data_IF_526308732451
#
_entry.id   IF_526308732451
#
_cell.length_a   1.000
_cell.length_b   1.000
_cell.length_c   1.000
_cell.angle_alpha   90.00
_cell.angle_beta   90.00
_cell.angle_gamma   90.00
#
_symmetry.space_group_name_H-M   'P 1'
#
loop_
_entity.id
_entity.type
_entity.pdbx_description
1 polymer ?
#
# COMPACT_ATOMS: atom_id res chain seq x y z
N UNK A 1 -0.68 -5.66 27.35
CA UNK A 1 -2.25 -6.36 28.54
C UNK A 1 -1.90 -7.22 28.68
N UNK A 2 -2.01 -7.59 30.16
CA UNK A 2 -1.70 -9.02 30.51
C UNK A 2 -3.54 -9.50 31.13
N UNK A 3 -4.09 -10.97 29.95
CA UNK A 3 -5.35 -11.12 30.29
C UNK A 3 -5.11 -12.06 31.52
N UNK A 4 -5.82 -11.44 32.99
CA UNK A 4 -6.28 -11.87 34.21
C UNK A 4 -7.13 -13.46 33.76
N UNK A 5 -7.03 -14.60 34.25
CA UNK A 5 -7.51 -15.55 34.47
C UNK A 5 -8.28 -15.49 35.94
N UNK A 6 -9.49 -15.26 36.17
CA UNK A 6 -10.12 -15.59 37.82
C UNK A 6 -10.10 -17.23 37.82
N UNK A 7 -9.83 -17.58 38.95
CA UNK A 7 -10.38 -19.12 39.24
C UNK A 7 -12.12 -18.68 39.92
N UNK A 8 -12.54 -20.26 39.35
CA UNK A 8 -14.30 -20.78 39.74
C UNK A 8 -14.04 -21.11 41.65
N UNK A 9 -14.58 -20.99 42.24
CA UNK A 9 -14.72 -21.38 43.43
C UNK A 9 -16.21 -22.50 43.65
N UNK A 10 -15.53 -23.58 43.98
CA UNK A 10 -15.95 -24.63 44.43
C UNK A 10 -17.37 -24.39 45.95
N UNK A 11 -17.88 -24.39 46.07
CA UNK A 11 -18.73 -24.24 47.57
C UNK A 11 -19.23 -26.05 48.18
N UNK A 12 -18.57 -26.19 48.94
CA UNK A 12 -18.81 -27.07 49.84
C UNK A 12 -20.17 -27.01 50.40
N UNK A 13 -21.16 -27.83 49.96
CA UNK A 13 -22.53 -28.26 50.82
C UNK A 13 -22.65 -29.90 51.15
N UNK A 14 -23.12 -29.74 53.05
CA UNK A 14 -22.90 -30.68 53.81
C UNK A 14 -23.47 -32.05 53.31
N UNK A 15 -22.97 -33.34 54.23
CA UNK A 15 -23.38 -34.70 54.21
C UNK A 15 -24.79 -35.04 54.97
N UNK A 16 -26.12 -35.98 55.06
CA UNK A 16 -25.50 -37.10 55.77
C UNK A 16 -25.80 -38.20 55.12
N UNK A 17 -24.99 -39.63 56.09
CA UNK A 17 -24.85 -40.77 56.45
C UNK A 17 -25.41 -41.65 55.89
N UNK A 18 -24.91 -42.89 55.81
CA UNK A 18 -25.05 -44.05 56.01
C UNK A 18 -25.64 -44.82 54.44
N UNK A 19 -25.18 -46.05 54.26
CA UNK A 19 -25.35 -47.71 53.90
C UNK A 19 -24.18 -48.28 53.25
N UNK A 20 -23.37 -49.17 53.68
CA UNK A 20 -22.26 -50.02 52.44
C UNK A 20 -23.00 -50.92 51.72
N UNK A 21 -22.14 -50.69 50.30
CA UNK A 21 -22.25 -51.65 49.11
C UNK A 21 -21.42 -52.15 48.78
N UNK A 22 -20.32 -53.11 48.49
CA UNK A 22 -19.54 -53.50 48.24
C UNK A 22 -19.45 -53.17 46.95
N UNK A 23 -18.01 -52.46 46.66
CA UNK A 23 -16.88 -52.21 45.54
C UNK A 23 -16.74 -53.17 44.75
N UNK A 24 -17.27 -52.95 43.37
CA UNK A 24 -16.90 -53.33 42.37
C UNK A 24 -15.65 -52.12 41.29
N UNK A 25 -14.20 -52.37 41.71
CA UNK A 25 -13.51 -51.60 41.16
C UNK A 25 -13.63 -51.92 39.35
N UNK A 26 -14.02 -51.65 38.41
CA UNK A 26 -13.65 -51.66 36.81
C UNK A 26 -12.80 -50.28 37.18
N UNK A 27 -11.69 -50.42 36.68
CA UNK A 27 -10.38 -49.34 36.62
C UNK A 27 -11.10 -49.34 34.95
N UNK A 28 -11.91 -47.73 34.84
CA UNK A 28 -11.68 -46.85 33.87
C UNK A 28 -9.94 -46.05 33.24
N UNK A 29 -9.66 -47.00 32.49
CA UNK A 29 -8.65 -46.27 32.18
C UNK A 29 -8.66 -45.41 31.01
N UNK A 30 -9.22 -44.10 31.88
CA UNK A 30 -9.27 -42.81 30.40
C UNK A 30 -8.09 -42.61 29.82
N UNK A 31 -8.07 -42.83 28.61
CA UNK A 31 -7.12 -42.68 27.88
C UNK A 31 -7.46 -41.33 27.54
N UNK A 32 -6.46 -40.43 27.87
CA UNK A 32 -6.68 -38.87 27.13
C UNK A 32 -6.43 -39.33 25.92
N UNK A 33 -7.18 -39.65 24.64
CA UNK A 33 -7.14 -39.28 23.49
C UNK A 33 -6.28 -37.73 23.26
N UNK A 34 -5.15 -37.48 22.45
CA UNK A 34 -4.79 -36.46 22.28
C UNK A 34 -5.71 -35.64 21.56
N UNK A 35 -5.62 -34.20 21.68
CA UNK A 35 -6.72 -33.85 21.04
C UNK A 35 -6.36 -33.88 19.56
N UNK A 36 -6.92 -33.82 18.68
CA UNK A 36 -6.65 -33.78 16.91
C UNK A 36 -6.72 -32.20 16.71
N UNK A 37 -5.67 -31.79 16.23
CA UNK A 37 -5.70 -30.17 15.74
C UNK A 37 -6.05 -30.48 14.47
N UNK A 38 -7.45 -30.94 13.92
CA UNK A 38 -7.62 -30.92 12.48
C UNK A 38 -8.89 -29.70 12.54
N UNK A 39 -8.39 -29.11 13.15
CA UNK A 39 -8.14 -27.21 12.70
C UNK A 39 -7.06 -26.58 11.87
N UNK A 40 -6.40 -27.76 11.24
CA UNK A 40 -5.86 -27.25 10.11
C UNK A 40 -6.48 -26.61 8.92
N UNK A 41 -6.38 -25.13 8.53
CA UNK A 41 -7.25 -24.61 7.61
C UNK A 41 -7.04 -25.04 6.47
N UNK A 42 -8.71 -25.53 5.45
CA UNK A 42 -8.12 -26.08 4.22
C UNK A 42 -7.08 -25.70 3.56
N UNK A 43 -6.00 -26.39 3.10
CA UNK A 43 -4.88 -26.33 2.14
C UNK A 43 -4.94 -26.10 0.61
N UNK A 44 -5.88 -24.46 0.61
CA UNK A 44 -5.96 -23.61 -0.38
C UNK A 44 -6.24 -22.09 -0.07
N UNK A 45 -5.45 -21.83 1.21
CA UNK A 45 -5.79 -20.46 1.89
C UNK A 45 -4.32 -20.13 2.31
N UNK A 46 -3.09 -20.55 1.78
CA UNK A 46 -1.99 -20.10 2.24
C UNK A 46 -1.95 -18.95 1.15
N UNK A 47 -1.69 -17.63 1.90
CA UNK A 47 -1.58 -16.33 0.99
C UNK A 47 -0.58 -16.67 -0.17
N UNK A 48 -0.69 -16.93 -1.42
CA UNK A 48 0.18 -17.10 -2.06
C UNK A 48 0.66 -15.57 -2.54
N UNK A 49 2.09 -15.26 -2.27
CA UNK A 49 2.82 -13.96 -2.71
C UNK A 49 3.02 -13.90 -4.15
N UNK A 50 2.38 -14.47 -4.75
CA UNK A 50 2.22 -14.37 -6.43
C UNK A 50 1.41 -14.13 -7.33
N UNK A 51 1.94 -12.70 -7.03
CA UNK A 51 1.04 -11.48 -7.83
C UNK A 51 1.07 -11.38 -9.01
N UNK A 52 1.22 -12.81 -10.44
CA UNK A 52 0.93 -12.59 -11.39
C UNK A 52 -0.40 -12.56 -11.69
N UNK A 53 -1.06 -12.78 -10.91
CA UNK A 53 -2.76 -13.33 -10.75
C UNK A 53 -3.37 -11.70 -11.42
N UNK A 54 -2.46 -9.91 -10.88
CA UNK A 54 -2.48 -9.11 -11.16
C UNK A 54 -1.73 -8.46 -12.50
N UNK A 55 -1.04 -9.56 -13.01
CA UNK A 55 0.36 -8.77 -13.95
C UNK A 55 -0.83 -8.10 -14.81
N UNK A 56 -0.75 -6.54 -15.38
CA UNK A 56 -1.37 -5.97 -16.58
C UNK A 56 -0.73 -6.87 -17.92
N UNK A 57 -2.10 -7.17 -19.61
CA UNK A 57 -0.78 -7.02 -20.45
C UNK A 57 -0.10 -5.95 -20.54
N UNK A 58 0.70 -6.37 -22.00
CA UNK A 58 1.84 -5.19 -22.70
C UNK A 58 0.67 -3.92 -22.60
N UNK A 59 0.01 -3.92 -23.39
CA UNK A 59 -1.45 -2.50 -23.82
C UNK A 59 -1.74 -2.05 -22.79
N UNK A 60 -2.31 -2.96 -21.80
CA UNK A 60 -2.96 -2.31 -20.34
C UNK A 60 -1.35 -1.57 -19.61
N UNK A 61 -0.34 -2.25 -19.56
CA UNK A 61 0.63 -1.70 -19.00
C UNK A 61 1.24 -0.37 -19.79
N UNK A 62 1.15 -0.33 -21.13
CA UNK A 62 1.57 1.10 -21.93
C UNK A 62 0.22 2.02 -21.56
N UNK A 63 -0.67 1.81 -21.60
CA UNK A 63 -1.45 3.03 -21.36
C UNK A 63 -2.09 3.51 -19.99
N UNK A 64 -1.75 2.50 -19.09
CA UNK A 64 -1.22 3.38 -17.95
C UNK A 64 -0.51 4.30 -17.82
N UNK A 65 1.35 3.37 -17.66
CA UNK A 65 2.29 4.01 -17.86
C UNK A 65 2.35 5.40 -18.46
N UNK A 66 1.26 5.26 -19.58
CA UNK A 66 1.29 6.87 -20.60
C UNK A 66 0.45 7.74 -19.48
N UNK A 67 -0.71 7.50 -18.89
CA UNK A 67 -1.92 8.17 -18.07
C UNK A 67 -0.93 8.82 -16.66
N UNK A 68 0.27 7.69 -16.40
CA UNK A 68 1.27 8.55 -15.06
C UNK A 68 2.08 9.40 -15.62
N UNK A 69 3.01 9.23 -16.95
CA UNK A 69 3.72 9.97 -17.62
C UNK A 69 3.17 11.31 -17.90
N UNK A 70 1.59 11.40 -18.05
CA UNK A 70 0.79 12.75 -18.27
C UNK A 70 1.07 13.69 -17.77
N UNK A 71 1.12 13.16 -16.09
CA UNK A 71 1.07 13.96 -14.72
C UNK A 71 2.70 14.95 -14.90
N UNK A 72 3.70 14.04 -15.26
CA UNK A 72 4.89 14.34 -15.54
C UNK A 72 5.72 15.50 -16.24
N UNK A 73 4.71 15.74 -17.75
CA UNK A 73 4.68 16.02 -18.79
C UNK A 73 3.91 17.20 -18.43
N UNK A 74 3.21 17.71 -17.67
CA UNK A 74 2.18 18.69 -17.27
C UNK A 74 3.01 19.47 -16.46
N UNK A 75 4.01 18.95 -15.35
CA UNK A 75 5.27 19.37 -14.51
C UNK A 75 5.97 19.88 -15.16
N UNK A 76 6.73 19.77 -16.67
CA UNK A 76 7.25 20.27 -17.57
C UNK A 76 6.91 21.42 -17.95
N UNK A 77 5.46 22.34 -17.93
CA UNK A 77 5.00 23.45 -18.16
C UNK A 77 3.51 23.43 -18.74
N UNK A 78 2.92 22.12 -19.24
CA UNK A 78 1.60 22.32 -19.94
C UNK A 78 0.96 20.99 -19.11
N UNK A 79 0.60 22.30 -17.81
CA UNK A 79 -0.55 22.00 -16.54
C UNK A 79 -1.90 21.75 -17.32
N UNK A 80 -2.46 21.87 -18.65
CA UNK A 80 -4.03 21.29 -18.78
C UNK A 80 -4.04 19.96 -18.72
N UNK A 81 -2.96 19.58 -19.33
CA UNK A 81 -2.86 17.76 -19.39
C UNK A 81 -3.13 17.29 -17.80
N UNK A 82 -3.20 17.83 -16.72
CA UNK A 82 -3.95 17.44 -15.95
C UNK A 82 -4.89 16.99 -15.66
N UNK A 83 -5.87 17.85 -16.49
CA UNK A 83 -7.24 17.51 -16.54
C UNK A 83 -7.83 16.30 -17.57
N UNK A 84 -6.71 15.91 -18.14
CA UNK A 84 -6.64 14.80 -19.32
C UNK A 84 -6.63 13.20 -18.87
N UNK A 85 -5.72 13.30 -17.08
CA UNK A 85 -5.43 11.94 -16.42
C UNK A 85 -5.59 11.65 -15.51
N UNK A 86 -6.41 13.18 -14.76
CA UNK A 86 -6.50 13.20 -13.27
C UNK A 86 -8.23 12.71 -13.12
N UNK A 87 -8.81 12.44 -12.41
CA UNK A 87 -10.23 12.66 -11.79
C UNK A 87 -10.33 14.02 -10.88
N UNK A 88 -11.19 14.49 -11.39
CA UNK A 88 -11.65 15.85 -11.17
C UNK A 88 -11.60 15.72 -9.61
N UNK A 89 -12.18 14.59 -8.51
CA UNK A 89 -11.56 14.24 -7.03
C UNK A 89 -10.93 13.82 -6.61
N UNK A 90 -9.31 13.86 -7.51
CA UNK A 90 -8.03 13.07 -7.55
C UNK A 90 -7.18 13.55 -5.91
N UNK A 91 -7.56 12.50 -5.40
CA UNK A 91 -6.40 12.81 -3.80
C UNK A 91 -5.08 12.51 -3.93
N UNK A 92 -4.32 14.11 -3.87
CA UNK A 92 -2.63 13.50 -3.59
C UNK A 92 -2.23 14.13 -2.22
N UNK A 93 -0.75 13.62 -2.17
CA UNK A 93 -0.37 13.34 -0.99
C UNK A 93 1.16 13.42 -0.86
N UNK A 94 2.00 14.63 -0.53
CA UNK A 94 3.36 14.42 -0.46
C UNK A 94 3.81 13.74 1.06
N UNK A 95 4.51 12.80 1.53
CA UNK A 95 4.90 12.63 2.45
C UNK A 95 6.62 12.58 3.00
N UNK A 96 7.16 13.08 4.31
CA UNK A 96 8.71 12.64 4.38
C UNK A 96 8.52 12.64 5.69
N UNK A 97 9.81 12.45 6.03
CA UNK A 97 10.23 11.61 7.36
C UNK A 97 11.51 13.13 7.48
N UNK A 98 11.54 13.79 8.27
CA UNK A 98 12.21 14.66 8.83
C UNK A 98 13.59 14.04 9.43
N UNK A 99 14.81 14.80 9.76
CA UNK A 99 16.37 14.25 10.56
C UNK A 99 15.74 13.65 12.04
N UNK A 100 14.63 14.43 12.28
CA UNK A 100 14.36 14.15 13.52
C UNK A 100 13.08 12.89 14.19
N UNK A 101 13.06 11.94 12.66
CA UNK A 101 12.10 10.98 12.95
C UNK A 101 10.50 11.25 12.62
N UNK A 102 10.27 12.88 12.36
CA UNK A 102 8.84 13.10 12.63
C UNK A 102 8.38 13.38 10.82
N UNK A 103 7.15 12.29 10.78
CA UNK A 103 6.55 12.27 9.76
C UNK A 103 5.58 13.76 9.29
N UNK A 104 5.93 14.08 8.25
CA UNK A 104 5.09 14.78 7.61
C UNK A 104 4.23 14.42 6.62
N UNK A 105 2.98 15.16 6.37
CA UNK A 105 2.20 14.66 4.91
C UNK A 105 1.17 15.82 4.87
N UNK A 106 1.36 16.46 3.48
CA UNK A 106 0.80 17.63 2.88
C UNK A 106 -0.14 17.02 1.90
N UNK A 107 -1.54 17.77 2.22
CA UNK A 107 -2.75 17.64 0.68
C UNK A 107 -2.86 18.97 -0.71
N UNK A 108 -2.87 18.10 -1.61
CA UNK A 108 -3.09 19.13 -2.78
C UNK A 108 -4.30 18.81 -3.57
N UNK A 109 -4.64 19.50 -4.44
CA UNK A 109 -5.98 19.74 -5.25
C UNK A 109 -5.35 19.49 -6.95
N UNK A 110 -5.64 19.48 -7.78
CA UNK A 110 -5.14 19.79 -9.03
C UNK A 110 -5.37 21.02 -9.61
N UNK A 111 -6.15 22.19 -9.20
CA UNK A 111 -6.10 23.18 -9.15
C UNK A 111 -4.86 23.97 -8.34
N UNK A 112 -4.14 23.50 -7.43
CA UNK A 112 -3.17 23.94 -6.77
C UNK A 112 -2.13 22.98 -7.07
N UNK A 113 -2.11 22.09 -7.96
CA UNK A 113 -0.56 21.87 -8.59
C UNK A 113 -0.32 22.75 -9.62
N UNK A 114 -2.22 22.84 -10.36
CA UNK A 114 -1.61 24.05 -11.85
C UNK A 114 -1.41 25.13 -11.18
N UNK A 115 -1.67 25.58 -10.48
CA UNK A 115 -1.05 26.97 -10.20
C UNK A 115 0.26 26.98 -9.28
N UNK A 116 0.86 25.82 -8.77
CA UNK A 116 2.02 25.77 -8.74
C UNK A 116 2.76 25.04 -9.58
N UNK A 117 2.73 25.21 -11.40
CA UNK A 117 3.07 24.75 -12.20
C UNK A 117 3.00 25.90 -12.72
N UNK A 118 2.40 26.72 -13.31
CA UNK A 118 2.36 28.20 -14.22
C UNK A 118 2.91 29.01 -13.12
N UNK A 119 2.68 28.79 -11.98
CA UNK A 119 3.86 30.25 -10.65
C UNK A 119 5.35 29.89 -10.80
N UNK A 120 5.71 28.52 -11.27
CA UNK A 120 6.88 28.32 -10.57
C UNK A 120 8.01 29.14 -11.10
N UNK A 121 7.85 29.43 -12.22
CA UNK A 121 9.12 30.25 -13.04
C UNK A 121 10.36 29.37 -13.54
N UNK A 122 10.42 28.48 -12.87
CA UNK A 122 12.00 27.21 -13.54
C UNK A 122 10.71 26.02 -13.84
N UNK A 123 11.55 25.28 -14.98
CA UNK A 123 11.03 23.81 -15.29
C UNK A 123 10.98 22.93 -14.34
N UNK A 124 10.21 22.57 -14.18
CA UNK A 124 9.98 20.74 -12.85
C UNK A 124 10.34 19.45 -14.19
N UNK A 125 11.14 18.78 -13.62
CA UNK A 125 11.54 17.32 -14.54
C UNK A 125 10.94 16.10 -13.20
N UNK A 126 10.18 15.33 -14.05
CA UNK A 126 9.95 13.84 -13.20
C UNK A 126 10.14 13.04 -13.63
N UNK A 127 10.63 11.98 -13.56
CA UNK A 127 10.80 10.80 -14.22
C UNK A 127 10.32 9.37 -13.46
N UNK A 128 9.78 8.72 -13.86
CA UNK A 128 9.78 7.30 -13.49
C UNK A 128 10.72 6.40 -13.94
N UNK A 129 11.19 5.59 -13.17
CA UNK A 129 11.77 4.42 -13.72
C UNK A 129 11.35 3.02 -13.02
N UNK A 130 11.34 1.93 -13.13
CA UNK A 130 11.20 0.43 -12.84
C UNK A 130 9.82 0.35 -12.41
N UNK A 131 9.19 0.98 -13.10
CA UNK A 131 7.82 1.06 -12.32
C UNK A 131 7.13 -0.68 -12.44
N UNK A 132 6.37 -0.72 -11.52
CA UNK A 132 5.36 -2.10 -11.32
C UNK A 132 4.37 -1.62 -11.20
N UNK A 133 3.13 -2.57 -12.07
CA UNK A 133 2.12 -2.43 -12.24
C UNK A 133 1.18 -3.40 -11.50
N UNK A 134 0.17 -3.24 -11.19
CA UNK A 134 -1.09 -4.21 -10.97
C UNK A 134 -2.08 -3.94 -11.52
N UNK A 135 -3.08 -4.80 -11.85
CA UNK A 135 -4.39 -4.44 -12.39
C UNK A 135 -5.48 -5.25 -11.93
N UNK A 136 -6.73 -4.87 -11.66
CA UNK A 136 -7.77 -5.96 -11.34
C UNK A 136 -9.14 -5.42 -11.35
N UNK A 137 -9.46 -5.94 -12.49
CA UNK A 137 -10.89 -4.97 -13.03
C UNK A 137 -10.51 -4.20 -13.53
N UNK A 138 -11.59 -2.72 -13.14
CA UNK A 138 -11.55 -1.37 -13.39
C UNK A 138 -10.19 -0.62 -12.91
N UNK A 139 -9.27 -1.60 -11.56
CA UNK A 139 -8.39 -0.62 -10.67
C UNK A 139 -6.96 -0.89 -11.42
N UNK A 140 -6.18 0.19 -11.03
CA UNK A 140 -4.72 -0.51 -11.45
C UNK A 140 -3.87 0.42 -10.03
N UNK A 141 -2.52 -0.05 -9.91
CA UNK A 141 -2.01 0.35 -9.22
C UNK A 141 -0.63 0.97 -9.83
N UNK A 142 0.07 1.70 -9.83
CA UNK A 142 1.16 1.87 -10.28
C UNK A 142 2.71 2.53 -8.71
N UNK A 143 3.30 1.66 -8.96
CA UNK A 143 4.77 1.67 -7.51
C UNK A 143 5.74 2.12 -8.40
N UNK A 144 6.07 3.38 -8.58
CA UNK A 144 7.59 3.70 -9.45
C UNK A 144 8.65 4.34 -8.53
N UNK A 145 9.78 3.71 -8.44
CA UNK A 145 10.86 5.01 -8.13
C UNK A 145 10.78 5.94 -8.85
N UNK A 146 11.07 7.23 -8.40
CA UNK A 146 11.56 8.57 -9.38
C UNK A 146 12.40 9.54 -8.68
N UNK A 147 12.60 10.51 -10.00
CA UNK A 147 13.63 11.39 -9.48
C UNK A 147 13.13 12.58 -9.65
N UNK A 148 13.31 13.66 -9.15
CA UNK A 148 12.66 15.36 -9.25
C UNK A 148 13.54 16.45 -9.52
N UNK A 149 13.16 17.28 -10.54
CA UNK A 149 14.70 18.11 -10.79
C UNK A 149 13.56 19.69 -11.09
N UNK A 150 14.06 20.46 -10.18
CA UNK A 150 13.50 21.85 -10.77
C UNK A 150 14.76 23.03 -11.37
N UNK A 151 14.74 23.56 -12.30
CA UNK A 151 15.54 24.34 -13.09
C UNK A 151 16.71 23.99 -13.43
N UNK A 152 16.73 22.41 -13.74
CA UNK A 152 17.98 21.60 -13.84
C UNK A 152 19.01 20.94 -12.20
N UNK A 153 18.03 21.18 -11.22
CA UNK A 153 19.05 21.30 -9.97
C UNK A 153 17.87 20.25 -9.02
N UNK A 154 18.90 19.35 -8.89
CA UNK A 154 18.16 17.99 -8.09
C UNK A 154 17.69 18.49 -6.98
N UNK A 155 16.10 17.92 -7.00
CA UNK A 155 15.56 18.32 -5.48
C UNK A 155 15.31 17.45 -4.75
N UNK A 156 14.88 16.42 -4.87
CA UNK A 156 14.41 14.71 -3.89
C UNK A 156 14.50 13.90 -5.07
N UNK A 157 14.08 12.45 -4.57
CA UNK A 157 13.71 11.14 -5.32
C UNK A 157 12.48 10.63 -4.07
N UNK A 158 11.85 9.31 -4.36
CA UNK A 158 10.81 8.81 -3.33
C UNK A 158 10.43 7.40 -4.60
N UNK A 159 9.84 7.72 -4.14
CA UNK A 159 8.37 6.44 -4.77
C UNK A 159 6.86 6.96 -4.91
N UNK A 160 6.37 7.04 -6.10
CA UNK A 160 4.86 7.44 -6.07
C UNK A 160 4.31 5.90 -6.33
N UNK A 161 3.08 6.36 -5.18
CA UNK A 161 1.43 5.28 -4.99
C UNK A 161 0.54 5.99 -5.92
N UNK A 162 0.57 5.42 -7.25
CA UNK A 162 -0.17 5.89 -7.92
C UNK A 162 -1.80 5.25 -8.12
N UNK A 163 -2.82 5.44 -8.20
CA UNK A 163 -4.24 4.67 -7.68
C UNK A 163 -4.89 5.20 -9.33
N UNK A 164 -5.78 4.38 -10.57
CA UNK A 164 -5.51 4.46 -11.64
C UNK A 164 -7.39 3.70 -11.55
N UNK A 165 -8.45 4.39 -12.22
CA UNK A 165 -9.57 3.77 -12.39
C UNK A 165 -9.71 3.88 -14.32
N UNK A 166 -10.32 2.58 -14.28
CA UNK A 166 -10.76 2.68 -16.33
C UNK A 166 -12.00 2.92 -16.44
N UNK A 167 -12.02 4.22 -16.75
CA UNK A 167 -12.90 4.96 -17.17
C UNK A 167 -13.33 4.71 -18.30
N UNK A 168 -14.71 5.11 -19.06
CA UNK A 168 -15.13 5.47 -20.39
C UNK A 168 -13.93 6.12 -21.36
N UNK A 169 -13.76 6.79 -20.77
CA UNK A 169 -12.50 7.59 -21.50
C UNK A 169 -10.86 7.57 -21.26
N UNK A 170 -11.04 6.18 -20.63
CA UNK A 170 -9.62 5.58 -20.57
C UNK A 170 -9.18 5.33 -19.01
N UNK A 171 -7.75 5.11 -18.94
CA UNK A 171 -7.55 5.47 -17.59
C UNK A 171 -7.05 6.58 -17.16
N UNK A 172 -7.68 6.90 -15.77
CA UNK A 172 -7.89 8.45 -15.05
C UNK A 172 -7.04 7.82 -13.50
N UNK A 173 -6.32 8.99 -13.25
CA UNK A 173 -5.76 9.12 -11.79
C UNK A 173 -6.47 9.60 -11.02
N UNK A 174 -6.94 8.22 -9.63
CA UNK A 174 -7.85 9.05 -8.52
C UNK A 174 -6.97 9.19 -7.22
N UNK A 175 -5.94 8.63 -6.83
CA UNK A 175 -4.96 8.88 -6.20
C UNK A 175 -3.27 8.93 -6.76
N UNK A 176 -2.32 9.74 -6.21
CA UNK A 176 -1.19 9.93 -6.10
C UNK A 176 -0.49 10.19 -5.13
N UNK A 177 -0.14 9.32 -4.55
CA UNK A 177 0.99 9.38 -3.33
C UNK A 177 2.17 9.48 -3.16
N UNK A 178 2.93 10.47 -2.84
CA UNK A 178 4.73 9.87 -2.84
C UNK A 178 5.71 10.39 -1.71
N UNK A 179 6.84 10.05 -1.47
CA UNK A 179 7.60 10.04 -0.59
C UNK A 179 8.60 10.86 -1.57
N UNK A 180 8.77 12.04 -0.10
CA UNK A 180 10.06 12.48 -0.72
C UNK A 180 11.10 12.59 -0.24
N UNK A 181 12.22 11.95 -0.28
CA UNK A 181 13.09 11.65 0.47
C UNK A 181 14.66 12.25 -0.32
N UNK A 182 16.21 11.87 0.00
CA UNK A 182 17.33 12.10 -0.43
C UNK A 182 18.10 10.95 -0.51
N UNK A 183 19.29 10.67 -1.10
CA UNK A 183 20.01 9.51 -1.47
C UNK A 183 20.59 9.32 0.25
N UNK A 184 21.26 8.66 0.66
CA UNK A 184 20.81 7.01 0.15
C UNK A 184 19.28 6.56 0.16
N UNK A 185 18.52 7.12 0.61
CA UNK A 185 17.33 6.70 1.13
C UNK A 185 16.20 6.64 0.13
N UNK A 186 16.66 7.08 -1.51
CA UNK A 186 16.14 6.42 -2.29
C UNK A 186 16.61 6.62 -3.63
N UNK A 187 16.44 5.81 -4.66
CA UNK A 187 17.10 5.63 -5.91
C UNK A 187 16.79 6.72 -6.64
N UNK A 188 18.06 7.18 -7.91
CA UNK A 188 18.07 7.57 -9.05
C UNK A 188 17.82 7.40 -9.98
N UNK A 189 17.30 7.70 -10.99
CA UNK A 189 17.15 7.58 -12.62
C UNK A 189 18.15 6.96 -12.83
N UNK A 190 18.66 5.65 -13.41
CA UNK A 190 19.66 4.74 -14.09
C UNK A 190 20.70 6.08 -14.84
N UNK A 191 20.00 6.36 -15.82
CA UNK A 191 20.66 7.34 -16.97
C UNK A 191 21.08 8.43 -16.35
N UNK A 192 21.34 8.66 -15.08
CA UNK A 192 21.89 9.94 -14.87
C UNK A 192 20.40 11.32 -14.78
N UNK A 193 21.25 12.32 -14.13
CA UNK A 193 20.75 13.66 -14.52
C UNK A 193 19.93 13.93 -15.77
N UNK A 194 18.53 14.53 -15.85
CA UNK A 194 18.14 14.52 -16.90
C UNK A 194 18.72 15.98 -18.05
N UNK A 195 19.29 15.34 -19.31
CA UNK A 195 19.73 16.14 -20.59
C UNK A 195 19.09 17.54 -20.47
N UNK A 196 19.31 18.76 -20.76
CA UNK A 196 18.96 20.02 -21.09
C UNK A 196 18.13 20.52 -20.20
N UNK A 197 17.82 20.47 -19.09
CA UNK A 197 17.44 21.20 -17.96
C UNK A 197 18.27 22.99 -17.24
#
# INVERSE_FOLDING_TARGET
MRRHCSPCSLSAAAMPSRIPIMLVLLGALGACQPANNDDEPPAGLAPSNDLSAFAPTDLQRGEILATVQGVFDALGGDADKLSAVMMPDVTMRSNSIKEDGTVTSSTSTVEGLRDRIVSSGSTMVERMFDSRVMVSGPIATVWTPYDFYTGGEFSHCGIDVVTLLHTHEGWRIMSLDWSRQQPPDCQLHPDGPPQGS
#
